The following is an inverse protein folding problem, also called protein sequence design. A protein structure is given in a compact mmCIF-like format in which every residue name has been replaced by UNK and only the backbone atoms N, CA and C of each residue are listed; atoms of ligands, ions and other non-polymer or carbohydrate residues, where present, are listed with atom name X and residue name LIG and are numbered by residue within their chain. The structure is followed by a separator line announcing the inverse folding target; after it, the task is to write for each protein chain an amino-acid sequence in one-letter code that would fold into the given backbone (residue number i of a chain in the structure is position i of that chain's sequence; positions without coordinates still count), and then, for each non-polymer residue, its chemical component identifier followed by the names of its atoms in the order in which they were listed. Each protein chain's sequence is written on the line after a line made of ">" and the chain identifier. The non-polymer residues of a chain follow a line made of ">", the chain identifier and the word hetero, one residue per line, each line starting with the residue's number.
data_IF_398881366012
#
_entry.id   IF_398881366012
#
_cell.length_a   1.000
_cell.length_b   1.000
_cell.length_c   1.000
_cell.angle_alpha   90.00
_cell.angle_beta   90.00
_cell.angle_gamma   90.00
#
_symmetry.space_group_name_H-M   'P 1'
#
loop_
_entity.id
_entity.type
_entity.pdbx_description
1 polymer ?
#
# COMPACT_ATOMS: atom_id res chain seq x y z
N UNK A 1 -6.59 2.94 -7.31
CA UNK A 1 -4.97 3.57 -7.45
C UNK A 1 -4.89 2.10 -8.40
N UNK A 2 -4.40 1.06 -7.78
CA UNK A 2 -3.86 -0.31 -8.17
C UNK A 2 -4.49 -0.83 -10.16
N UNK A 3 -5.72 -0.88 -10.14
CA UNK A 3 -6.64 -0.69 -11.45
C UNK A 3 -5.82 -0.01 -12.26
N UNK A 4 -5.94 1.39 -12.07
CA UNK A 4 -5.70 2.51 -12.69
C UNK A 4 -3.82 2.19 -13.32
N UNK A 5 -2.83 2.00 -12.20
CA UNK A 5 -1.46 1.89 -12.86
C UNK A 5 -1.19 0.23 -13.65
N UNK A 6 -2.57 -0.60 -13.15
CA UNK A 6 -2.77 -1.92 -14.02
C UNK A 6 -3.00 -1.65 -15.67
N UNK A 7 -4.02 -0.52 -15.66
CA UNK A 7 -4.45 -0.55 -17.09
C UNK A 7 -3.15 0.57 -17.71
N UNK A 8 -2.82 1.37 -17.25
CA UNK A 8 -1.47 2.08 -17.82
C UNK A 8 -0.17 1.22 -18.28
N UNK A 9 -0.21 0.13 -17.35
CA UNK A 9 0.89 -1.05 -17.58
C UNK A 9 0.64 -1.87 -19.05
N UNK A 10 -1.04 -2.18 -19.03
CA UNK A 10 -1.68 -2.63 -20.28
C UNK A 10 -1.09 -1.95 -21.63
N UNK A 11 -1.43 -0.89 -21.06
CA UNK A 11 -1.49 -0.01 -22.39
C UNK A 11 -0.22 0.17 -22.99
N UNK A 12 0.98 0.56 -22.34
CA UNK A 12 2.54 0.76 -22.30
C UNK A 12 2.92 -0.81 -22.92
N UNK A 13 2.38 -1.90 -22.50
CA UNK A 13 3.03 -2.65 -23.49
C UNK A 13 2.33 -2.65 -24.64
N UNK A 14 1.17 -2.23 -25.09
CA UNK A 14 0.65 -2.50 -26.60
C UNK A 14 1.44 -1.05 -26.75
N UNK A 15 1.72 -0.31 -26.46
CA UNK A 15 2.38 1.16 -27.44
C UNK A 15 4.10 0.63 -27.05
N UNK A 16 4.72 -0.72 -26.84
CA UNK A 16 5.97 -1.11 -26.77
C UNK A 16 6.86 -0.01 -25.74
N UNK A 17 6.71 0.52 -24.67
CA UNK A 17 6.83 1.08 -23.86
C UNK A 17 7.21 0.72 -22.41
N UNK A 18 8.78 0.58 -22.34
CA UNK A 18 9.46 0.28 -21.09
C UNK A 18 9.19 1.36 -19.50
N UNK A 19 8.62 2.53 -19.98
CA UNK A 19 8.66 3.49 -18.64
C UNK A 19 7.07 4.16 -18.56
N UNK A 20 6.77 4.40 -17.79
CA UNK A 20 5.44 4.91 -17.48
C UNK A 20 6.32 6.38 -16.55
N UNK A 21 5.95 7.72 -17.16
CA UNK A 21 5.98 8.69 -16.03
C UNK A 21 4.67 9.22 -15.53
N UNK A 22 4.89 9.34 -14.28
CA UNK A 22 3.48 9.88 -13.61
C UNK A 22 3.61 10.89 -12.59
N UNK A 23 2.62 12.22 -12.89
CA UNK A 23 2.77 13.36 -12.33
C UNK A 23 2.42 13.25 -10.97
N UNK A 24 2.59 12.93 -10.11
CA UNK A 24 3.21 12.56 -8.39
C UNK A 24 3.87 13.66 -7.86
N UNK A 25 3.63 14.76 -7.33
CA UNK A 25 4.14 15.68 -6.33
C UNK A 25 4.01 14.84 -5.06
N UNK A 26 5.32 16.15 -4.27
CA UNK A 26 4.69 15.73 -2.87
C UNK A 26 3.96 16.00 -2.15
N UNK A 27 3.09 16.21 -2.45
CA UNK A 27 1.94 16.60 -1.46
C UNK A 27 0.86 15.28 -2.18
N UNK A 28 0.70 15.48 -3.11
CA UNK A 28 -0.05 14.01 -4.14
C UNK A 28 0.71 12.44 -2.98
N UNK A 29 2.10 13.04 -2.83
CA UNK A 29 2.43 11.17 -2.13
C UNK A 29 2.62 11.13 -0.84
N UNK A 30 2.42 12.36 -0.12
CA UNK A 30 2.53 12.26 1.36
C UNK A 30 0.73 11.68 1.79
N UNK A 31 -0.14 12.34 0.74
CA UNK A 31 -1.53 11.96 0.71
C UNK A 31 -1.90 10.76 0.60
N UNK A 32 -0.92 10.04 -0.48
CA UNK A 32 -1.50 8.57 -0.58
C UNK A 32 -0.32 7.72 0.37
N UNK A 33 0.55 8.12 0.71
CA UNK A 33 1.64 7.57 1.49
C UNK A 33 0.65 7.13 2.83
N UNK A 34 0.24 8.51 3.85
CA UNK A 34 -0.99 8.35 4.57
C UNK A 34 -2.01 7.75 4.68
N UNK A 35 -2.73 7.75 3.42
CA UNK A 35 -3.90 6.80 3.30
C UNK A 35 -3.45 5.26 3.32
N UNK A 36 -2.43 4.82 2.78
CA UNK A 36 -2.15 3.83 2.44
C UNK A 36 -1.70 2.81 4.33
N UNK A 37 -0.67 4.04 4.56
CA UNK A 37 -0.43 3.26 5.85
C UNK A 37 -1.35 3.07 6.94
N UNK A 38 -2.70 4.03 6.66
CA UNK A 38 -3.68 4.11 7.56
C UNK A 38 -4.77 2.96 7.30
N UNK A 39 -4.35 2.10 6.05
CA UNK A 39 -5.55 0.55 5.59
C UNK A 39 -4.30 -0.50 6.27
N UNK A 40 -3.23 0.09 6.68
CA UNK A 40 -2.14 -1.09 6.90
C UNK A 40 -1.44 -1.37 5.60
N UNK A 41 -0.69 -0.80 4.84
CA UNK A 41 -0.14 -0.58 3.83
C UNK A 41 1.61 -0.69 3.82
N UNK A 42 2.21 -0.53 4.98
CA UNK A 42 3.51 -0.76 5.71
C UNK A 42 4.68 -1.17 4.75
N UNK A 43 3.98 -2.25 4.43
CA UNK A 43 5.50 -3.29 3.35
C UNK A 43 5.32 -2.59 1.58
N UNK A 44 4.39 -1.86 1.44
CA UNK A 44 4.70 -1.47 -0.02
C UNK A 44 5.32 -0.07 -0.19
N UNK A 45 5.95 0.26 1.09
CA UNK A 45 5.96 1.63 1.46
C UNK A 45 6.86 2.32 0.28
N UNK A 46 8.16 1.41 0.26
CA UNK A 46 9.42 1.97 -0.80
C UNK A 46 8.66 2.19 -2.12
N UNK A 47 8.06 1.20 -2.18
CA UNK A 47 7.60 1.10 -3.82
C UNK A 47 6.71 2.41 -3.96
N UNK A 48 5.83 2.83 -3.03
CA UNK A 48 4.65 3.78 -3.04
C UNK A 48 4.82 4.86 -2.92
N UNK A 49 6.47 5.76 -2.43
CA UNK A 49 6.82 6.97 -2.17
C UNK A 49 8.21 6.91 -3.32
N UNK A 50 8.80 5.90 -3.48
CA UNK A 50 10.34 5.79 -4.44
C UNK A 50 10.19 6.65 -5.58
N UNK A 51 11.45 6.84 -6.15
CA UNK A 51 11.06 7.73 -7.48
C UNK A 51 10.99 6.71 -8.48
N UNK A 52 11.00 5.27 -8.42
CA UNK A 52 10.61 3.98 -9.46
C UNK A 52 9.89 3.27 -8.59
N UNK A 53 8.66 2.81 -9.14
CA UNK A 53 8.15 1.76 -9.07
C UNK A 53 8.22 0.58 -9.91
N UNK A 54 9.24 -0.55 -8.88
CA UNK A 54 9.92 -1.46 -9.98
C UNK A 54 9.50 -2.84 -9.50
N UNK A 55 8.10 -2.84 -9.31
CA UNK A 55 6.86 -4.16 -9.17
C UNK A 55 6.57 -5.17 -10.51
N UNK A 56 7.07 -4.50 -11.32
CA UNK A 56 6.37 -4.89 -12.80
C UNK A 56 7.49 -4.87 -14.05
N UNK A 57 7.76 -5.39 -14.63
CA UNK A 57 8.83 -5.04 -16.10
C UNK A 57 8.61 -4.22 -16.62
N UNK A 58 7.74 -3.34 -16.72
CA UNK A 58 7.14 -1.89 -17.20
C UNK A 58 7.67 -1.06 -15.90
N UNK A 59 8.39 -0.17 -15.56
CA UNK A 59 8.92 0.65 -14.09
C UNK A 59 7.80 2.01 -14.75
N UNK A 60 7.05 2.17 -13.30
CA UNK A 60 6.59 4.04 -13.29
C UNK A 60 7.77 4.38 -12.65
N UNK A 61 7.73 6.07 -12.95
CA UNK A 61 8.89 6.64 -12.30
C UNK A 61 7.94 8.09 -12.09
N UNK A 62 8.89 8.29 -11.31
CA UNK A 62 8.01 10.18 -10.53
C UNK A 62 9.12 10.75 -10.56
N UNK A 63 9.45 11.53 -11.95
CA UNK A 63 9.80 12.51 -12.22
C UNK A 63 9.61 14.09 -11.11
N UNK A 64 8.41 14.16 -10.64
CA UNK A 64 8.72 15.78 -9.80
C UNK A 64 8.10 15.11 -8.59
N UNK A 65 8.04 13.94 -8.35
CA UNK A 65 8.22 13.41 -6.64
C UNK A 65 8.56 13.99 -5.75
N UNK A 66 9.53 15.42 -5.77
CA UNK A 66 9.99 16.16 -4.87
C UNK A 66 9.61 17.80 -5.22
N UNK A 67 8.69 17.60 -6.19
CA UNK A 67 7.99 19.33 -6.63
C UNK A 67 6.84 19.21 -5.54
N UNK A 68 5.93 20.47 -4.83
CA UNK A 68 4.83 20.57 -4.12
C UNK A 68 4.03 20.89 -5.02
N UNK A 69 2.75 20.79 -5.08
CA UNK A 69 1.53 21.27 -5.44
C UNK A 69 1.43 22.76 -5.89
N UNK A 70 1.88 23.40 -5.16
CA UNK A 70 2.25 24.69 -5.21
C UNK A 70 3.42 25.21 -5.77
N UNK A 71 4.56 24.83 -6.20
CA UNK A 71 5.36 25.21 -6.30
C UNK A 71 5.24 24.65 -8.59
N UNK A 72 4.24 23.60 -8.33
CA UNK A 72 3.62 23.26 -9.75
C UNK A 72 2.62 24.49 -10.08
N UNK A 73 1.94 24.66 -9.30
CA UNK A 73 0.77 25.45 -9.52
C UNK A 73 1.67 27.06 -9.98
N UNK A 74 2.36 27.30 -8.90
CA UNK A 74 3.03 28.60 -9.35
C UNK A 74 3.94 28.48 -10.91
N UNK A 75 4.42 27.59 -11.02
CA UNK A 75 5.31 26.93 -12.37
C UNK A 75 4.33 27.09 -13.43
N UNK A 76 3.02 26.45 -13.72
CA UNK A 76 1.96 26.84 -14.38
C UNK A 76 1.56 28.18 -15.01
N UNK A 77 1.68 29.03 -13.78
CA UNK A 77 1.40 30.14 -14.16
C UNK A 77 2.47 31.23 -14.69
N UNK A 78 3.91 30.97 -14.65
CA UNK A 78 4.33 31.12 -15.01
C UNK A 78 4.92 31.32 -16.25
N UNK A 79 4.43 30.02 -16.94
CA UNK A 79 4.46 29.14 -18.00
C UNK A 79 3.49 30.13 -18.94
N UNK A 80 2.27 30.26 -18.13
CA UNK A 80 0.90 30.61 -19.31
C UNK A 80 0.55 29.04 -20.06
N UNK A 81 0.25 28.12 -19.09
CA UNK A 81 0.12 26.72 -19.65
C UNK A 81 -1.34 26.61 -19.56
N UNK A 82 -2.44 26.68 -20.77
CA UNK A 82 -3.89 25.89 -19.95
C UNK A 82 -4.01 24.66 -19.30
N UNK A 83 -4.31 25.40 -18.20
CA UNK A 83 -4.56 24.17 -17.42
C UNK A 83 -6.35 23.90 -16.59
N UNK A 84 -6.43 22.48 -16.60
CA UNK A 84 -7.96 22.28 -16.24
C UNK A 84 -8.11 21.95 -14.89
N UNK A 85 -8.48 22.72 -14.09
CA UNK A 85 -9.24 22.24 -12.78
C UNK A 85 -10.35 21.40 -12.84
N UNK A 86 -9.76 20.40 -12.80
CA UNK A 86 -11.15 19.37 -12.51
C UNK A 86 -11.73 19.65 -10.74
N UNK A 87 -13.16 20.04 -10.96
CA UNK A 87 -13.44 20.24 -9.55
C UNK A 87 -13.53 18.77 -8.79
N UNK A 88 -13.05 19.01 -7.58
CA UNK A 88 -12.79 17.94 -6.90
C UNK A 88 -14.62 17.54 -5.75
N UNK A 89 -15.14 16.56 -6.80
CA UNK A 89 -15.94 16.05 -6.01
C UNK A 89 -15.60 15.73 -4.63
N UNK A 90 -16.61 16.20 -3.97
CA UNK A 90 -16.51 16.45 -2.21
C UNK A 90 -17.18 15.31 -1.58
N UNK A 91 -16.05 14.23 -1.63
CA UNK A 91 -16.68 12.62 -1.11
C UNK A 91 -16.01 12.73 0.35
N UNK A 92 -16.73 12.54 1.39
CA UNK A 92 -16.37 12.03 2.57
C UNK A 92 -16.00 10.40 2.90
N UNK A 93 -14.60 10.80 2.77
CA UNK A 93 -13.64 9.65 2.69
C UNK A 93 -12.39 9.46 3.28
N UNK A 94 -12.22 8.58 3.18
CA UNK A 94 -10.66 8.60 4.55
C UNK A 94 -9.52 9.40 3.41
N UNK A 95 -9.76 9.07 2.54
CA UNK A 95 -8.68 10.15 1.31
C UNK A 95 -8.91 11.54 1.19
N UNK A 96 -10.06 11.92 1.72
CA UNK A 96 -10.30 13.28 1.54
C UNK A 96 -10.02 13.93 2.96
N UNK A 97 -10.13 13.27 3.99
CA UNK A 97 -9.93 13.73 5.54
C UNK A 97 -8.25 13.89 5.54
N UNK A 98 -7.59 12.69 4.97
CA UNK A 98 -6.18 12.61 5.02
C UNK A 98 -5.59 13.70 4.06
N UNK A 99 -6.17 13.90 2.66
CA UNK A 99 -5.73 14.91 1.96
C UNK A 99 -5.87 16.25 2.70
N UNK A 100 -7.06 16.73 3.25
CA UNK A 100 -7.19 17.87 3.95
C UNK A 100 -6.53 18.29 5.21
N UNK A 101 -5.96 16.86 5.86
CA UNK A 101 -4.57 17.50 7.00
C UNK A 101 -3.46 17.24 6.38
N UNK A 102 -3.16 16.98 4.83
CA UNK A 102 -2.14 16.98 4.52
C UNK A 102 -2.06 18.69 3.65
N UNK A 103 -3.17 18.88 3.25
CA UNK A 103 -3.12 20.07 2.67
C UNK A 103 -2.86 21.40 3.93
N UNK A 104 -3.81 21.12 4.97
CA UNK A 104 -3.22 22.15 6.30
C UNK A 104 -1.95 21.88 7.02
N UNK A 105 -1.37 20.58 6.68
CA UNK A 105 0.26 20.93 7.05
C UNK A 105 0.93 21.67 5.84
N UNK A 106 1.04 21.49 4.64
CA UNK A 106 1.54 22.10 3.98
C UNK A 106 1.20 23.52 3.46
N UNK A 107 0.39 23.98 4.24
CA UNK A 107 0.05 25.99 4.47
C UNK A 107 1.01 26.14 5.74
N UNK A 108 0.27 25.75 6.69
CA UNK A 108 1.48 25.65 8.07
C UNK A 108 2.72 25.28 8.19
N UNK A 109 3.05 24.47 7.90
CA UNK A 109 4.43 23.78 8.12
C UNK A 109 4.64 22.90 6.65
N UNK A 110 5.02 23.52 5.58
CA UNK A 110 5.36 22.95 4.74
C UNK A 110 6.67 21.95 4.36
N UNK A 111 7.70 22.13 5.31
CA UNK A 111 9.00 20.93 6.01
C UNK A 111 8.34 19.82 6.08
N UNK A 112 7.24 19.41 7.39
CA UNK A 112 6.43 18.24 7.23
C UNK A 112 6.41 17.37 6.43
N UNK A 113 5.85 18.59 5.28
CA UNK A 113 5.43 17.06 4.51
C UNK A 113 6.56 16.45 3.68
N UNK A 114 7.52 17.11 2.93
CA UNK A 114 8.53 17.04 2.76
C UNK A 114 9.41 15.52 3.63
N UNK A 115 9.56 15.77 5.04
CA UNK A 115 9.97 15.36 6.06
C UNK A 115 9.48 13.86 6.35
N UNK A 116 7.86 13.70 6.46
CA UNK A 116 7.18 12.44 6.32
C UNK A 116 7.51 11.88 4.61
N UNK A 117 6.91 12.20 3.76
CA UNK A 117 7.69 11.56 2.92
C UNK A 117 9.70 11.21 2.46
N UNK A 118 10.39 11.99 2.99
CA UNK A 118 11.97 11.55 2.78
C UNK A 118 11.99 10.16 3.95
N UNK A 119 11.10 10.69 5.64
CA UNK A 119 11.30 9.56 6.35
C UNK A 119 10.64 8.60 6.18
N UNK A 120 9.39 7.85 5.19
CA UNK A 120 9.18 7.36 4.56
C UNK A 120 9.98 6.16 3.69
N UNK A 121 10.82 7.27 2.62
CA UNK A 121 11.66 6.19 1.97
C UNK A 121 12.75 5.89 2.36
N UNK A 122 13.03 6.17 3.67
CA UNK A 122 13.99 5.32 4.65
C UNK A 122 13.59 4.20 5.49
N UNK A 123 11.85 4.19 5.23
CA UNK A 123 11.47 2.87 5.71
C UNK A 123 11.29 1.89 4.35
N UNK A 124 11.86 1.16 4.44
CA UNK A 124 11.78 0.29 2.74
C UNK A 124 12.86 -0.73 2.45
N UNK A 125 13.59 -1.09 3.59
CA UNK A 125 14.83 -2.36 3.18
C UNK A 125 14.69 -3.40 3.57
N UNK A 126 13.69 -3.97 3.19
CA UNK A 126 13.18 -5.46 3.48
C UNK A 126 13.77 -6.13 2.54
N UNK A 127 14.62 -7.28 3.63
CA UNK A 127 15.22 -8.10 2.18
C UNK A 127 13.80 -8.57 1.26
N UNK A 128 14.14 -8.65 -0.10
CA UNK A 128 13.50 -8.59 -1.33
C UNK A 128 13.45 -10.71 -1.13
N UNK A 129 12.31 -10.98 -1.14
CA UNK A 129 11.46 -12.25 -1.40
C UNK A 129 11.77 -12.33 -2.73
N UNK A 130 11.71 -13.67 -2.97
CA UNK A 130 10.99 -13.96 -4.65
C UNK A 130 9.51 -14.33 -4.71
N UNK A 131 8.90 -14.30 -3.33
CA UNK A 131 7.45 -14.54 -3.58
C UNK A 131 6.47 -13.13 -3.32
N UNK A 132 5.81 -12.71 -4.48
CA UNK A 132 5.17 -11.64 -4.51
C UNK A 132 3.70 -12.21 -4.33
N UNK A 133 2.73 -10.50 -3.89
CA UNK A 133 1.81 -10.74 -3.51
C UNK A 133 1.05 -10.81 -5.16
N UNK A 134 -0.23 -11.34 -5.33
CA UNK A 134 -0.89 -11.47 -6.49
C UNK A 134 -1.53 -10.44 -7.21
N UNK A 135 -2.04 -9.66 -6.22
CA UNK A 135 -2.91 -8.65 -6.50
C UNK A 135 -2.07 -7.17 -6.59
N UNK A 136 -0.94 -7.10 -6.25
CA UNK A 136 -0.18 -5.43 -5.27
C UNK A 136 1.32 -6.17 -6.26
N UNK A 137 1.98 -7.23 -6.48
CA UNK A 137 2.73 -7.61 -6.99
C UNK A 137 4.20 -7.06 -6.10
N UNK A 138 3.49 -6.53 -4.49
CA UNK A 138 4.73 -6.53 -3.67
C UNK A 138 5.79 -7.78 -3.15
N UNK A 139 6.71 -7.43 -2.45
CA UNK A 139 7.31 -8.74 -2.12
C UNK A 139 6.70 -8.99 -0.71
N UNK A 140 6.61 -10.32 -0.36
CA UNK A 140 6.17 -11.07 0.62
C UNK A 140 6.86 -11.14 1.54
N UNK A 141 7.06 -10.83 2.85
CA UNK A 141 7.92 -11.63 4.01
C UNK A 141 7.75 -13.13 4.05
N UNK A 142 9.36 -13.09 4.34
CA UNK A 142 9.64 -14.25 4.70
C UNK A 142 9.14 -15.09 5.96
N UNK A 143 8.90 -16.14 6.05
CA UNK A 143 7.97 -16.58 7.26
C UNK A 143 9.07 -16.68 8.31
N UNK A 144 10.35 -16.12 8.15
CA UNK A 144 11.16 -16.24 8.95
C UNK A 144 11.60 -14.93 10.25
N UNK A 145 10.82 -13.95 10.25
CA UNK A 145 10.86 -12.89 10.98
C UNK A 145 9.93 -13.49 11.91
N UNK A 146 10.57 -13.75 13.21
CA UNK A 146 9.44 -14.00 14.46
C UNK A 146 9.19 -13.35 15.34
N UNK A 147 8.45 -11.34 14.62
CA UNK A 147 8.42 -10.54 15.41
C UNK A 147 7.63 -10.00 14.21
N UNK A 148 6.57 -10.11 13.64
CA UNK A 148 5.99 -9.03 13.11
C UNK A 148 4.39 -8.39 13.44
N UNK A 149 4.37 -6.91 12.66
CA UNK A 149 2.93 -6.56 13.43
C UNK A 149 2.19 -7.23 12.74
N UNK A 150 1.73 -8.45 12.31
CA UNK A 150 0.48 -9.09 11.97
C UNK A 150 1.02 -10.13 13.32
N UNK A 151 1.97 -11.03 14.11
CA UNK A 151 1.65 -11.53 14.96
C UNK A 151 1.65 -10.62 16.59
N UNK A 152 1.87 -9.57 16.25
CA UNK A 152 1.41 -8.55 17.57
C UNK A 152 -0.51 -8.49 17.43
N UNK A 153 -0.88 -8.39 16.15
CA UNK A 153 -2.35 -8.12 15.72
C UNK A 153 -2.76 -9.81 16.27
N UNK A 154 -2.75 -10.38 16.22
CA UNK A 154 -2.86 -11.66 16.66
C UNK A 154 -2.90 -12.04 18.16
N UNK A 155 -1.42 -11.66 18.29
CA UNK A 155 -1.86 -11.28 20.07
C UNK A 155 -2.52 -11.02 20.97
N UNK A 156 -2.40 -9.85 20.70
CA UNK A 156 -3.64 -8.26 20.48
C UNK A 156 -5.41 -8.72 20.76
N UNK A 157 -5.62 -9.68 19.94
CA UNK A 157 -6.57 -10.35 19.55
C UNK A 157 -7.00 -11.24 20.20
N UNK A 158 -6.00 -12.38 20.91
CA UNK A 158 -6.39 -13.37 21.65
C UNK A 158 -6.52 -12.82 22.83
N UNK A 159 -5.70 -12.21 23.55
CA UNK A 159 -6.04 -11.35 24.99
C UNK A 159 -7.24 -10.33 24.62
N UNK A 160 -7.60 -9.76 23.31
CA UNK A 160 -8.97 -9.22 23.59
C UNK A 160 -10.46 -10.08 23.87
N UNK A 161 -9.89 -11.18 23.68
CA UNK A 161 -11.27 -12.38 23.33
C UNK A 161 -11.15 -13.12 24.49
N UNK A 162 -9.79 -12.94 25.32
CA UNK A 162 -9.99 -13.36 26.60
C UNK A 162 -11.36 -13.30 27.65
N UNK A 163 -11.68 -14.15 27.62
CA UNK A 163 -13.20 -13.93 29.07
C UNK A 163 -12.32 -14.25 30.33
N UNK A 164 -12.58 -13.58 31.36
CA UNK A 164 -12.26 -13.92 32.71
C UNK A 164 -12.46 -15.42 33.37
N UNK A 165 -11.62 -16.12 34.00
CA UNK A 165 -11.97 -17.41 34.25
C UNK A 165 -11.20 -18.26 33.24
N UNK A 166 -10.89 -18.51 32.18
CA UNK A 166 -9.73 -19.02 31.31
C UNK A 166 -8.45 -18.98 31.44
N UNK A 167 -7.83 -19.40 31.50
CA UNK A 167 -6.34 -20.54 32.01
C UNK A 167 -5.25 -19.84 30.77
N UNK A 168 -4.55 -18.94 30.82
CA UNK A 168 -3.34 -18.68 30.29
C UNK A 168 -2.44 -20.06 30.47
N UNK A 169 -2.25 -21.04 30.32
CA UNK A 169 -1.30 -22.47 30.14
C UNK A 169 -0.06 -22.06 29.52
N UNK A 170 0.97 -21.10 29.54
CA UNK A 170 2.55 -21.40 29.81
C UNK A 170 2.74 -20.29 28.04
N UNK A 171 3.13 -19.23 28.53
CA UNK A 171 4.05 -18.44 27.63
C UNK A 171 5.19 -19.35 27.06
N UNK A 172 4.97 -19.79 25.59
CA UNK A 172 5.47 -20.65 25.11
C UNK A 172 6.04 -19.21 23.88
N UNK A 173 7.45 -18.95 23.74
CA UNK A 173 8.16 -18.83 22.50
C UNK A 173 7.23 -19.45 21.54
N UNK A 174 6.45 -18.87 20.42
CA UNK A 174 5.79 -19.08 19.26
C UNK A 174 7.13 -20.35 18.43
N UNK A 175 7.40 -21.68 18.99
CA UNK A 175 7.90 -22.74 18.19
C UNK A 175 7.23 -22.86 17.20
N UNK A 176 7.76 -22.95 15.69
CA UNK A 176 7.30 -23.30 14.34
C UNK A 176 6.51 -24.86 14.30
N UNK A 177 4.96 -24.83 15.21
CA UNK A 177 4.44 -26.38 14.83
C UNK A 177 3.54 -25.79 13.40
N UNK A 178 3.77 -26.32 12.70
CA UNK A 178 3.02 -26.79 11.25
C UNK A 178 1.23 -27.58 11.54
N UNK A 179 0.91 -26.27 11.90
CA UNK A 179 -0.85 -26.81 12.34
C UNK A 179 -1.32 -25.76 11.56
N UNK A 180 -2.44 -26.62 10.97
CA UNK A 180 -3.34 -26.09 9.52
C UNK A 180 -4.25 -24.74 10.21
N UNK A 181 -4.08 -23.69 10.09
CA UNK A 181 -5.31 -22.87 9.17
C UNK A 181 -5.97 -22.40 10.40
N UNK A 182 -6.11 -22.18 11.36
CA UNK A 182 -7.48 -20.90 11.72
C UNK A 182 -6.88 -19.60 12.15
N UNK A 183 -6.04 -19.51 11.01
CA UNK A 183 -5.36 -17.54 11.23
C UNK A 183 -6.82 -17.15 10.15
N UNK A 184 -6.86 -15.69 11.08
CA UNK A 184 -7.92 -14.72 10.57
C UNK A 184 -7.90 -14.34 9.01
N UNK A 185 -6.82 -14.31 8.49
CA UNK A 185 -6.56 -14.28 6.81
C UNK A 185 -5.77 -15.75 6.03
N UNK A 186 -6.47 -16.69 5.64
CA UNK A 186 -5.67 -18.46 5.28
C UNK A 186 -4.79 -17.68 3.88
N UNK A 187 -4.76 -16.66 2.97
CA UNK A 187 -3.94 -16.82 2.21
C UNK A 187 -2.72 -15.48 2.85
N UNK A 188 -2.80 -15.30 3.56
CA UNK A 188 -1.73 -14.31 3.80
C UNK A 188 -0.05 -14.93 3.82
N UNK A 189 0.79 -14.23 3.23
CA UNK A 189 2.08 -14.31 2.43
C UNK A 189 1.89 -15.56 1.84
N UNK A 190 1.09 -15.87 1.54
CA UNK A 190 1.28 -17.55 0.92
C UNK A 190 1.01 -17.00 -0.65
N UNK A 191 -0.07 -16.25 -0.91
CA UNK A 191 -0.65 -15.33 -2.03
C UNK A 191 -1.16 -14.22 -2.01
N UNK A 192 -1.44 -13.39 -1.11
CA UNK A 192 -1.60 -12.16 -0.93
C UNK A 192 -0.42 -11.36 0.18
N UNK A 193 -0.22 -9.98 0.37
CA UNK A 193 0.30 -9.09 1.67
C UNK A 193 -0.99 -9.03 2.35
N UNK A 194 -0.82 -8.40 3.49
CA UNK A 194 -1.39 -8.30 4.59
C UNK A 194 -3.09 -6.99 4.19
N UNK A 195 -2.50 -6.75 3.48
CA UNK A 195 -3.59 -5.55 3.15
C UNK A 195 -4.11 -6.32 1.83
N UNK A 196 -3.79 -6.65 1.37
CA UNK A 196 -4.52 -7.36 0.06
C UNK A 196 -5.48 -8.44 -0.11
N UNK A 197 -4.66 -9.29 1.39
CA UNK A 197 -5.94 -10.54 2.25
C UNK A 197 -7.14 -9.98 2.91
N UNK A 198 -6.38 -8.65 3.54
CA UNK A 198 -7.53 -8.12 4.42
C UNK A 198 -9.01 -7.52 3.23
N UNK A 199 -8.76 -7.05 2.52
CA UNK A 199 -9.59 -6.01 1.63
C UNK A 199 -10.17 -7.21 0.27
N UNK A 200 -9.72 -8.64 0.18
CA UNK A 200 -10.01 -9.86 -0.29
C UNK A 200 -11.32 -10.35 0.53
N UNK A 201 -10.77 -10.52 1.77
CA UNK A 201 -11.90 -10.73 3.24
C UNK A 201 -13.33 -10.13 2.98
N UNK A 202 -12.52 -8.71 3.17
CA UNK A 202 -14.17 -7.87 3.11
C UNK A 202 -14.67 -7.80 1.88
N UNK A 203 -14.03 -8.06 0.64
CA UNK A 203 -14.97 -8.15 -0.86
C UNK A 203 -15.52 -9.56 -1.09
N UNK A 204 -15.37 -10.51 -0.41
CA UNK A 204 -15.76 -12.21 -0.35
C UNK A 204 -17.00 -12.04 1.09
N UNK A 205 -16.95 -11.06 1.90
CA UNK A 205 -18.18 -11.02 2.50
C UNK A 205 -19.34 -10.47 2.17
N UNK A 206 -19.06 -9.71 0.30
CA UNK A 206 -20.56 -9.05 -0.24
C UNK A 206 -20.36 -9.29 -1.14
N UNK A 207 -19.69 -10.12 -1.86
CA UNK A 207 -19.71 -11.32 -3.39
C UNK A 207 -19.19 -12.41 -3.58
N UNK A 208 -20.07 -13.43 -3.53
CA UNK A 208 -19.95 -14.81 -3.16
C UNK A 208 -19.35 -15.26 -4.94
N UNK A 209 -19.39 -14.84 -5.60
CA UNK A 209 -18.93 -15.41 -7.16
C UNK A 209 -17.65 -14.34 -7.78
N UNK A 210 -17.17 -13.48 -6.84
CA UNK A 210 -15.96 -13.18 -8.27
C UNK A 210 -14.37 -14.15 -8.56
N UNK A 211 -14.38 -15.27 -8.11
CA UNK A 211 -13.42 -16.39 -8.53
C UNK A 211 -13.58 -17.64 -8.32
N UNK A 212 -14.74 -18.49 -9.29
CA UNK A 212 -14.79 -20.06 -8.97
C UNK A 212 -13.92 -20.50 -10.12
N UNK A 213 -13.12 -19.45 -10.26
CA UNK A 213 -12.18 -20.57 -11.87
C UNK A 213 -10.75 -20.21 -11.25
N UNK A 214 -10.55 -21.49 -9.86
CA UNK A 214 -9.65 -22.23 -10.12
C UNK A 214 -9.63 -23.55 -10.71
N UNK A 215 -9.29 -23.54 -12.12
CA UNK A 215 -8.23 -24.54 -12.53
C UNK A 215 -6.70 -23.99 -12.93
N UNK A 216 -6.48 -23.26 -12.23
CA UNK A 216 -4.75 -22.90 -12.03
C UNK A 216 -4.27 -23.27 -10.69
N UNK A 217 -4.78 -24.37 -10.52
CA UNK A 217 -3.88 -25.34 -9.30
C UNK A 217 -3.14 -26.79 -10.26
N UNK A 218 -2.91 -26.55 -11.15
CA UNK A 218 -1.61 -27.12 -11.35
C UNK A 218 -0.83 -26.85 -12.75
N UNK A 219 0.51 -26.18 -12.49
CA UNK A 219 1.64 -26.11 -13.18
C UNK A 219 2.37 -24.94 -13.02
#
# INVERSE_FOLDING_TARGET
>A
MKIKHDTFRRVAKECQCNFIFTAETTTTLAVNLLSNLAIGRGSQVEYDIGFSDNRDEIKILRPIKDITEEELHHYIQIKNRPHISVDKIQENSLQSVIKKFVWDLQENFPATVSTVCKTADKIGAIEKSDKRCQFCKSSLASNNEKLTAMEATNFSRTVSNFHPGQNLNETRPIESTNEYDSSMFPFINKYFCYCCSRNYLELGNQNSNLFKDENMLSS
#
